data_IF_608354623659
#
_entry.id   IF_608354623659
#
_cell.length_a   1.000
_cell.length_b   1.000
_cell.length_c   1.000
_cell.angle_alpha   90.00
_cell.angle_beta   90.00
_cell.angle_gamma   90.00
#
_symmetry.space_group_name_H-M   'P 1'
#
loop_
_entity.id
_entity.type
_entity.pdbx_description
1 polymer ?
#
# COMPACT_ATOMS: atom_id res chain seq x y z
N UNK A 1 3.04 -11.46 12.30
CA UNK A 1 2.42 -9.99 12.65
C UNK A 1 2.37 -9.49 11.61
N UNK A 2 1.15 -9.38 10.84
CA UNK A 2 1.17 -9.40 9.25
C UNK A 2 1.37 -7.81 8.88
N UNK A 3 1.93 -7.59 7.61
CA UNK A 3 2.15 -6.79 7.17
C UNK A 3 1.40 -6.40 5.66
N UNK A 4 1.14 -4.76 5.62
CA UNK A 4 0.49 -4.75 4.36
C UNK A 4 1.34 -3.69 3.67
N UNK A 5 1.28 -3.78 2.57
CA UNK A 5 1.94 -2.48 1.46
C UNK A 5 0.79 -1.62 0.58
N UNK A 6 0.53 -0.85 0.28
CA UNK A 6 -0.33 0.08 -0.25
C UNK A 6 0.20 1.23 -1.27
N UNK A 7 -0.13 1.17 -2.34
CA UNK A 7 0.67 2.05 -3.67
C UNK A 7 -0.63 2.68 -4.66
N UNK A 8 -0.54 3.87 -4.66
CA UNK A 8 -1.11 3.72 -6.17
C UNK A 8 -0.50 4.45 -7.07
N UNK A 9 -1.28 4.29 -8.71
CA UNK A 9 -0.23 4.62 -9.57
C UNK A 9 -0.48 6.48 -9.84
N UNK A 10 0.74 6.96 -9.93
CA UNK A 10 1.16 8.47 -9.71
C UNK A 10 0.12 9.49 -10.43
N UNK A 11 -0.68 8.98 -11.02
CA UNK A 11 -1.58 9.44 -12.33
C UNK A 11 -3.24 9.22 -11.54
N UNK A 12 -3.27 9.00 -10.52
CA UNK A 12 -4.09 8.75 -9.54
C UNK A 12 -4.63 10.44 -9.64
N UNK A 13 -6.27 10.24 -9.92
CA UNK A 13 -7.03 10.88 -10.15
C UNK A 13 -7.94 11.69 -8.55
N UNK A 14 -8.52 12.46 -8.31
CA UNK A 14 -9.57 13.12 -7.18
C UNK A 14 -9.95 11.68 -6.73
N UNK A 15 -9.63 11.42 -5.32
CA UNK A 15 -10.71 10.35 -4.80
C UNK A 15 -12.00 10.70 -4.58
N UNK A 16 -12.82 10.12 -4.91
CA UNK A 16 -14.27 10.16 -4.75
C UNK A 16 -15.20 9.58 -3.67
N UNK A 17 -15.93 9.96 -2.84
CA UNK A 17 -16.46 9.34 -1.87
C UNK A 17 -16.95 7.87 -1.90
N UNK A 18 -17.30 7.24 -3.11
CA UNK A 18 -17.35 5.83 -3.27
C UNK A 18 -15.75 5.07 -2.45
N UNK A 19 -15.00 5.87 -3.72
CA UNK A 19 -14.28 4.99 -3.10
C UNK A 19 -12.72 5.18 -1.52
N UNK A 20 -13.17 6.36 -1.32
CA UNK A 20 -13.12 6.62 0.22
C UNK A 20 -13.35 5.78 1.19
N UNK A 21 -14.76 5.41 0.75
CA UNK A 21 -15.86 4.39 1.88
C UNK A 21 -15.36 3.12 1.49
N UNK A 22 -15.06 2.45 0.24
CA UNK A 22 -13.89 1.40 0.20
C UNK A 22 -12.91 1.18 0.94
N UNK A 23 -12.14 2.05 0.62
CA UNK A 23 -10.95 2.19 1.34
C UNK A 23 -10.89 2.21 2.25
N UNK A 24 -11.73 2.78 3.49
CA UNK A 24 -11.90 2.77 5.04
C UNK A 24 -12.33 1.60 5.01
N UNK A 25 -13.29 0.67 4.89
CA UNK A 25 -13.75 -0.78 5.16
C UNK A 25 -12.56 -1.70 4.43
N UNK A 26 -11.62 -1.04 4.00
CA UNK A 26 -10.77 -2.44 3.18
C UNK A 26 -9.39 -2.34 4.44
N UNK A 27 -8.86 -0.71 4.87
CA UNK A 27 -8.53 -0.80 6.03
C UNK A 27 -8.66 -1.24 7.38
N UNK A 28 -9.72 -0.91 7.93
CA UNK A 28 -11.31 -1.61 9.02
C UNK A 28 -10.63 -3.46 8.99
N UNK A 29 -10.89 -3.73 7.84
CA UNK A 29 -10.96 -5.41 7.57
C UNK A 29 -9.71 -5.53 7.78
N UNK A 30 -8.23 -5.01 7.31
CA UNK A 30 -7.12 -5.27 7.60
C UNK A 30 -6.98 -5.34 8.82
N UNK A 31 -6.64 -4.70 9.75
CA UNK A 31 -6.88 -4.15 11.12
C UNK A 31 -7.46 -4.45 11.98
N UNK A 32 -8.21 -5.25 11.78
CA UNK A 32 -9.42 -5.85 12.59
C UNK A 32 -9.82 -7.79 12.51
N UNK A 33 -9.61 -7.99 11.31
CA UNK A 33 -9.84 -8.82 11.30
C UNK A 33 -8.17 -9.75 10.48
N UNK A 34 -7.71 -9.39 10.08
CA UNK A 34 -6.44 -9.63 9.11
C UNK A 34 -5.29 -9.50 10.50
N UNK A 35 -5.51 -8.91 11.43
CA UNK A 35 -4.04 -8.84 12.37
C UNK A 35 -3.15 -7.73 11.64
N UNK A 36 -3.50 -7.20 10.73
CA UNK A 36 -2.14 -6.21 10.05
C UNK A 36 -1.96 -4.82 11.05
N UNK A 37 -0.62 -4.90 11.42
CA UNK A 37 0.27 -4.14 12.40
C UNK A 37 0.95 -3.02 11.35
N UNK A 38 1.66 -3.39 10.67
CA UNK A 38 2.48 -2.95 10.04
C UNK A 38 2.32 -2.22 8.59
N UNK A 39 2.32 -1.40 7.86
CA UNK A 39 2.03 -0.50 6.96
C UNK A 39 3.13 0.42 6.20
N UNK A 40 3.54 -0.12 4.59
CA UNK A 40 4.12 0.33 3.99
C UNK A 40 3.77 1.32 2.67
N UNK A 41 3.88 2.88 2.66
CA UNK A 41 3.75 3.49 1.23
C UNK A 41 4.31 4.10 1.39
N UNK A 42 4.57 5.02 -0.14
CA UNK A 42 4.98 5.89 -0.63
C UNK A 42 4.66 7.33 0.17
N UNK A 43 3.57 7.74 -0.12
CA UNK A 43 2.63 8.54 0.63
C UNK A 43 2.56 9.49 -0.20
N UNK A 44 2.85 9.53 -1.25
CA UNK A 44 2.62 10.31 -2.88
C UNK A 44 1.05 11.24 -3.49
N UNK A 45 -0.06 10.04 -2.88
CA UNK A 45 -0.88 10.19 -3.65
C UNK A 45 -2.32 10.23 -2.94
N UNK A 46 -3.48 10.73 -3.33
CA UNK A 46 -4.47 11.22 -2.80
C UNK A 46 -4.69 9.86 -2.38
N UNK A 47 -4.62 9.05 -2.46
CA UNK A 47 -5.24 7.31 -2.56
C UNK A 47 -4.05 7.33 -1.14
N UNK A 48 -2.83 7.18 -0.85
CA UNK A 48 -1.80 6.68 -0.26
C UNK A 48 -2.05 7.94 1.18
N UNK A 49 -2.25 9.37 1.10
CA UNK A 49 -2.57 10.08 2.23
C UNK A 49 -4.01 9.78 2.57
N UNK A 50 -5.30 9.16 1.91
CA UNK A 50 -5.99 8.88 2.22
C UNK A 50 -6.12 7.42 3.38
N UNK A 51 -4.87 6.85 3.07
CA UNK A 51 -4.97 5.29 3.63
C UNK A 51 -4.14 5.34 5.21
N UNK A 52 -3.44 6.46 5.27
CA UNK A 52 -2.74 7.06 5.99
C UNK A 52 -3.27 7.87 7.19
N UNK A 53 -4.37 8.46 6.50
CA UNK A 53 -5.07 9.21 7.53
C UNK A 53 -6.70 7.99 7.93
N UNK A 54 -6.74 7.30 7.49
CA UNK A 54 -7.59 6.36 8.26
C UNK A 54 -6.80 5.61 9.47
N UNK A 55 -5.15 5.19 8.90
CA UNK A 55 -4.60 4.44 9.95
C UNK A 55 -4.14 5.26 11.02
N UNK A 56 -3.65 6.27 10.62
CA UNK A 56 -3.37 7.64 11.92
C UNK A 56 -4.95 7.71 13.04
N UNK A 57 -5.89 7.87 12.42
CA UNK A 57 -7.03 7.23 13.65
C UNK A 57 -7.19 6.62 14.18
N UNK A 58 -6.84 5.23 13.94
CA UNK A 58 -7.22 3.71 14.55
C UNK A 58 -5.83 3.88 15.46
N UNK A 59 -4.48 4.60 15.14
CA UNK A 59 -3.67 4.10 16.29
C UNK A 59 -3.66 5.18 17.19
N UNK A 60 -5.18 5.42 17.96
CA UNK A 60 -5.56 5.95 18.76
C UNK A 60 -6.08 4.75 19.90
N UNK A 61 -6.30 3.76 19.17
CA UNK A 61 -6.82 2.26 19.82
C UNK A 61 -6.06 1.18 19.19
N UNK A 62 -5.07 1.11 18.40
CA UNK A 62 -4.49 -0.06 18.10
C UNK A 62 -2.94 0.35 17.64
N UNK A 63 -2.44 -0.88 17.90
CA UNK A 63 -0.86 -0.47 17.93
C UNK A 63 -0.49 -0.86 16.13
N UNK A 64 -0.78 0.47 15.98
CA UNK A 64 -0.30 -0.13 14.44
C UNK A 64 1.13 1.08 13.89
N UNK A 65 1.84 0.62 13.15
CA UNK A 65 2.88 1.15 12.30
C UNK A 65 2.88 1.56 10.72
N UNK A 66 3.44 2.96 10.53
CA UNK A 66 3.56 3.35 9.25
C UNK A 66 4.40 4.08 8.80
N UNK A 67 5.17 3.17 7.52
CA UNK A 67 6.78 3.43 7.35
C UNK A 67 6.56 4.10 6.02
N UNK A 68 7.21 5.25 5.72
CA UNK A 68 7.73 6.07 4.39
C UNK A 68 8.42 4.80 3.93
N UNK A 69 8.21 4.90 2.37
CA UNK A 69 9.07 4.14 1.56
C UNK A 69 9.72 5.00 0.78
N UNK A 70 10.98 4.90 0.44
CA UNK A 70 12.13 5.79 0.01
C UNK A 70 12.75 5.35 -0.89
N UNK A 71 13.21 6.28 -1.96
CA UNK A 71 14.12 5.80 -3.15
C UNK A 71 15.36 6.09 -2.36
N UNK A 72 16.84 5.50 -3.26
CA UNK A 72 17.78 5.49 -2.87
C UNK A 72 18.14 7.79 -3.03
N UNK A 73 19.10 7.83 -2.41
CA UNK A 73 19.55 9.12 -1.74
C UNK A 73 18.21 10.35 -0.85
N UNK A 74 16.72 9.65 -1.15
CA UNK A 74 15.65 10.37 -0.53
C UNK A 74 16.00 10.77 0.93
N UNK A 75 15.65 12.09 1.36
CA UNK A 75 15.97 12.23 2.77
C UNK A 75 14.88 12.30 3.46
N UNK A 76 14.42 11.74 4.53
CA UNK A 76 13.60 11.82 5.64
C UNK A 76 14.11 12.65 7.27
N UNK A 77 12.80 13.56 6.88
CA UNK A 77 12.90 13.73 8.69
C UNK A 77 11.53 13.72 9.29
N UNK A 78 11.52 12.92 10.46
CA UNK A 78 10.52 12.46 11.09
C UNK A 78 9.64 13.55 11.59
N UNK A 79 10.56 14.93 12.05
CA UNK A 79 9.57 15.95 12.73
C UNK A 79 8.82 16.66 11.59
N UNK A 80 9.14 16.30 10.29
CA UNK A 80 8.09 17.04 8.99
C UNK A 80 7.11 15.64 8.42
N UNK A 81 7.60 14.74 8.84
CA UNK A 81 6.37 13.65 8.64
C UNK A 81 5.98 12.72 9.87
N UNK A 82 5.48 13.17 10.37
CA UNK A 82 4.91 12.80 12.13
C UNK A 82 4.24 11.91 11.73
N UNK A 83 3.53 11.74 10.07
CA UNK A 83 2.70 10.24 10.52
C UNK A 83 3.41 8.79 10.27
N UNK A 84 4.63 8.92 10.14
CA UNK A 84 5.06 7.80 10.04
C UNK A 84 6.37 7.36 11.51
N UNK A 85 6.34 6.34 11.72
CA UNK A 85 6.69 6.11 12.31
C UNK A 85 8.37 5.59 12.52
N UNK A 86 8.81 5.12 11.06
CA UNK A 86 10.27 4.74 10.88
C UNK A 86 10.02 5.24 9.04
N UNK A 87 11.10 4.73 8.47
CA UNK A 87 11.26 4.59 6.72
C UNK A 87 12.38 3.28 6.51
N UNK A 88 11.76 3.14 5.09
CA UNK A 88 12.44 2.18 4.36
C UNK A 88 13.26 2.18 3.12
N UNK A 89 14.92 1.99 3.26
CA UNK A 89 14.90 2.20 1.54
C UNK A 89 14.79 0.74 0.40
N UNK A 90 14.86 1.54 -0.59
CA UNK A 90 14.79 0.43 -1.80
C UNK A 90 15.61 0.92 -2.38
N UNK A 91 16.65 -0.28 -3.06
CA UNK A 91 17.72 0.52 -3.81
C UNK A 91 16.93 -0.28 -5.24
N UNK A 92 16.07 0.92 -5.77
CA UNK A 92 16.10 1.13 -6.93
C UNK A 92 14.90 2.33 -7.19
N UNK A 93 15.29 3.05 -8.83
CA UNK A 93 14.44 4.20 -9.12
C UNK A 93 12.74 3.65 -10.01
N UNK A 94 13.27 2.92 -10.42
CA UNK A 94 11.90 2.10 -11.49
C UNK A 94 10.86 1.66 -10.28
N UNK A 95 9.51 2.09 -10.05
CA UNK A 95 8.65 1.86 -9.58
C UNK A 95 7.83 0.14 -9.03
N UNK A 96 7.95 -0.41 -10.22
CA UNK A 96 7.86 -1.80 -10.53
C UNK A 96 8.50 -2.38 -9.48
N UNK A 97 9.83 -2.28 -9.56
CA UNK A 97 10.86 -3.15 -8.96
C UNK A 97 10.76 -3.04 -7.30
N UNK A 98 10.66 -1.42 -6.98
CA UNK A 98 10.32 -1.10 -5.88
C UNK A 98 9.10 -1.85 -5.33
N UNK A 99 7.87 -1.76 -6.04
CA UNK A 99 6.92 -2.13 -5.68
C UNK A 99 6.87 -3.92 -5.49
N UNK A 100 7.80 -4.57 -6.16
CA UNK A 100 8.66 -5.83 -6.17
C UNK A 100 8.65 -6.30 -4.80
N UNK A 101 9.65 -5.47 -4.57
CA UNK A 101 11.02 -5.93 -3.31
C UNK A 101 9.93 -5.44 -1.64
N UNK A 102 9.33 -4.34 -1.45
CA UNK A 102 8.15 -4.37 -0.95
C UNK A 102 6.73 -5.35 -0.80
N UNK A 103 6.29 -5.25 -2.01
CA UNK A 103 5.36 -6.81 -2.15
C UNK A 103 6.27 -7.87 -0.96
N UNK A 104 7.60 -8.20 -1.69
CA UNK A 104 7.84 -9.26 -1.56
C UNK A 104 8.11 -9.10 0.20
N UNK A 105 7.78 -8.57 1.15
CA UNK A 105 7.96 -8.18 2.66
C UNK A 105 6.90 -8.34 3.43
N UNK A 106 5.39 -7.63 2.22
CA UNK A 106 4.02 -8.10 2.67
C UNK A 106 3.46 -9.11 2.67
N UNK A 107 2.67 -9.30 3.41
CA UNK A 107 1.60 -10.27 3.27
C UNK A 107 0.40 -9.85 2.96
N UNK A 108 0.05 -8.24 2.57
CA UNK A 108 -1.08 -7.54 2.12
C UNK A 108 -0.66 -7.02 1.27
N UNK A 109 -1.10 -6.60 -0.37
CA UNK A 109 -0.97 -5.17 -0.75
C UNK A 109 -2.20 -4.55 -1.10
N UNK A 110 -2.31 -3.58 -1.22
CA UNK A 110 -3.44 -2.80 -1.86
C UNK A 110 -2.62 -1.99 -3.12
N UNK A 111 -3.37 -1.83 -4.72
CA UNK A 111 -3.16 -0.98 -5.64
C UNK A 111 -4.46 -0.01 -5.73
N UNK A 112 -4.23 0.98 -6.06
CA UNK A 112 -5.16 1.84 -6.69
C UNK A 112 -5.08 1.01 -8.60
N UNK A 113 -6.68 1.05 -8.69
CA UNK A 113 -6.57 -0.03 -9.96
C UNK A 113 -5.85 0.80 -11.50
N UNK A 114 -4.95 -0.28 -12.23
CA UNK A 114 -4.11 0.31 -13.50
C UNK A 114 -5.12 -0.51 -14.70
N UNK A 115 -6.41 0.71 -15.17
CA UNK A 115 -6.72 0.83 -16.86
C UNK A 115 -7.27 1.57 -17.33
N UNK A 116 -6.58 1.91 -18.60
CA UNK A 116 -6.59 3.20 -19.41
C UNK A 116 -8.00 3.17 -20.07
N UNK A 117 -8.65 2.26 -19.97
CA UNK A 117 -10.18 2.82 -20.78
C UNK A 117 -11.10 2.40 -19.83
N UNK A 118 -11.17 2.56 -18.66
CA UNK A 118 -12.21 2.12 -17.51
C UNK A 118 -11.60 2.66 -16.03
N UNK A 119 -11.97 3.64 -15.64
CA UNK A 119 -11.35 4.29 -14.05
C UNK A 119 -12.87 3.38 -13.41
N UNK A 120 -12.49 1.76 -13.46
CA UNK A 120 -12.86 1.42 -11.82
C UNK A 120 -12.51 0.79 -11.26
N UNK A 121 -12.06 1.75 -9.92
CA UNK A 121 -11.57 1.77 -8.39
C UNK A 121 -11.65 0.25 -7.99
N UNK A 122 -10.63 -0.82 -8.86
CA UNK A 122 -10.58 -1.99 -7.99
C UNK A 122 -9.52 -2.26 -6.96
N UNK A 123 -9.76 -1.73 -5.35
CA UNK A 123 -8.76 -2.24 -4.62
C UNK A 123 -8.08 -3.71 -4.86
N UNK A 124 -7.19 -4.13 -5.34
CA UNK A 124 -7.07 -5.28 -5.24
C UNK A 124 -6.57 -5.58 -3.43
N UNK A 125 -7.04 -6.47 -2.85
CA UNK A 125 -6.48 -7.11 -1.50
C UNK A 125 -5.85 -8.40 -2.10
N UNK A 126 -4.72 -8.57 -2.22
CA UNK A 126 -3.91 -10.12 -2.34
C UNK A 126 -3.12 -10.31 -1.16
N UNK A 127 -3.25 -11.55 -0.65
CA UNK A 127 -2.53 -12.34 -0.20
C UNK A 127 -1.82 -12.80 -1.04
N UNK A 128 -0.20 -12.02 -0.51
CA UNK A 128 0.66 -13.11 -1.49
C UNK A 128 1.15 -14.44 -0.89
N UNK A 129 0.66 -15.50 -1.54
CA UNK A 129 0.88 -17.07 -1.37
C UNK A 129 2.83 -16.77 -1.95
N UNK A 130 3.11 -16.95 -0.85
CA UNK A 130 4.80 -17.13 -1.28
C UNK A 130 4.87 -18.08 -2.21
N UNK A 131 5.58 -17.77 -3.48
CA UNK A 131 5.47 -18.24 -4.70
C UNK A 131 7.00 -19.08 -4.56
N UNK A 132 7.10 -20.06 -4.19
CA UNK A 132 8.23 -20.47 -4.15
C UNK A 132 9.25 -19.73 -5.30
N UNK A 133 10.45 -19.27 -4.96
CA UNK A 133 11.56 -19.25 -5.76
C UNK A 133 12.04 -20.10 -6.55
N UNK A 134 11.56 -19.52 -7.67
CA UNK A 134 12.02 -20.78 -9.27
C UNK A 134 11.38 -20.01 -10.48
N UNK A 135 11.83 -18.94 -11.09
CA UNK A 135 11.65 -18.45 -12.14
C UNK A 135 10.40 -18.00 -12.11
N UNK A 136 9.85 -16.71 -13.10
CA UNK A 136 8.84 -15.82 -12.99
C UNK A 136 8.38 -15.54 -12.20
N UNK A 137 8.63 -14.31 -11.39
CA UNK A 137 7.58 -13.07 -10.43
C UNK A 137 6.58 -12.62 -11.42
N UNK A 138 5.31 -13.80 -11.65
CA UNK A 138 4.34 -12.70 -12.13
C UNK A 138 3.62 -11.98 -11.68
N UNK A 139 4.16 -10.87 -11.28
CA UNK A 139 2.82 -10.05 -10.41
C UNK A 139 1.63 -10.48 -10.79
N UNK A 140 0.82 -11.10 -10.38
CA UNK A 140 -0.75 -11.74 -10.35
C UNK A 140 -1.30 -10.41 -10.24
N UNK A 141 -1.59 -9.23 -11.27
CA UNK A 141 -2.65 -8.65 -11.59
C UNK A 141 -3.68 -9.73 -11.67
N UNK A 142 -4.67 -9.64 -10.49
CA UNK A 142 -5.52 -10.86 -10.45
C UNK A 142 -6.57 -10.25 -11.35
N UNK A 143 -6.55 -10.66 -13.02
CA UNK A 143 -7.95 -10.99 -13.84
C UNK A 143 -8.70 -12.17 -12.85
N UNK A 144 -9.60 -11.32 -12.49
CA UNK A 144 -11.17 -12.42 -12.30
C UNK A 144 -11.67 -12.26 -13.43
N UNK A 145 -11.71 -12.86 -14.46
CA UNK A 145 -12.63 -12.76 -15.42
C UNK A 145 -14.17 -13.96 -14.96
N UNK A 146 -15.32 -12.90 -14.57
CA UNK A 146 -16.68 -13.82 -14.48
C UNK A 146 -16.75 -13.78 -15.56
#
# INVERSE_FOLDING_TARGET
MSKCSFFANTNSTKLSDKEKFCLYHKINYLVFMMDVREFYTWGNTEFDLFCISVLEQLKGTEEIKIFKILKDNDTFDADENPEYDDMIRVDSDDIASCSIQIADKSDFVMLDSIDDESYTFDVYLSTIMKAKKGKDVHLWILEEKL
#
